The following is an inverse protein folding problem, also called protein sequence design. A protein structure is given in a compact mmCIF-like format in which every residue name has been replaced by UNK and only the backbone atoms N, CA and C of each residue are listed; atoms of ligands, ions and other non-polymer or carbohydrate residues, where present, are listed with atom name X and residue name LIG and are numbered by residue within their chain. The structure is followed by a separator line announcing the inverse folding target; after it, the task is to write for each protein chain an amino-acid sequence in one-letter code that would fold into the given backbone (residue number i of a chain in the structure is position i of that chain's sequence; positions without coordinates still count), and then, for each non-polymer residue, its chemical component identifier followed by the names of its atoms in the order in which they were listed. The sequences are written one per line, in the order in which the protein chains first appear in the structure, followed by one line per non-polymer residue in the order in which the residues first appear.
data_IF_395604882816
#
_entry.id   IF_395604882816
#
_cell.length_a   1.000
_cell.length_b   1.000
_cell.length_c   1.000
_cell.angle_alpha   90.00
_cell.angle_beta   90.00
_cell.angle_gamma   90.00
#
_symmetry.space_group_name_H-M   'P 1'
#
loop_
_entity.id
_entity.type
_entity.pdbx_description
1 polymer ?
#
# COMPACT_ATOMS: atom_id res chain seq x y z
N UNK A 1 16.97 -38.54 -0.55
CA UNK A 1 15.89 -36.91 -0.91
C UNK A 1 17.48 -36.09 -0.22
N UNK A 2 17.52 -35.04 -0.98
CA UNK A 2 18.43 -33.45 -0.44
C UNK A 2 17.12 -32.82 0.12
N UNK A 3 16.78 -32.33 1.24
CA UNK A 3 15.93 -31.16 1.41
C UNK A 3 16.96 -29.77 0.90
N UNK A 4 15.67 -29.68 -0.46
CA UNK A 4 15.86 -28.47 -1.02
C UNK A 4 15.65 -27.12 -0.37
N UNK A 5 15.63 -27.36 1.22
CA UNK A 5 15.21 -26.12 1.70
C UNK A 5 15.55 -26.24 3.34
N UNK A 6 16.85 -25.71 4.09
CA UNK A 6 17.03 -25.65 5.11
C UNK A 6 17.22 -24.12 5.98
N UNK A 7 16.33 -24.06 6.24
CA UNK A 7 16.39 -22.69 7.15
C UNK A 7 16.98 -23.03 8.73
N UNK A 8 18.28 -22.16 8.75
CA UNK A 8 18.70 -22.08 10.04
C UNK A 8 17.82 -21.44 11.25
N UNK A 9 17.03 -22.05 12.33
CA UNK A 9 16.44 -21.27 13.70
C UNK A 9 16.95 -20.36 13.81
N UNK A 10 16.26 -18.98 13.22
CA UNK A 10 16.92 -17.59 13.62
C UNK A 10 16.33 -17.11 15.19
N UNK A 11 17.64 -16.70 15.83
CA UNK A 11 17.86 -16.35 17.02
C UNK A 11 16.90 -15.77 17.62
N UNK A 12 15.84 -15.67 18.37
CA UNK A 12 15.04 -14.82 19.30
C UNK A 12 15.66 -13.35 19.49
N UNK A 13 16.64 -13.40 19.55
CA UNK A 13 17.15 -12.01 19.64
C UNK A 13 17.08 -10.91 19.09
N UNK A 14 16.62 -11.14 17.75
CA UNK A 14 16.97 -9.60 16.71
C UNK A 14 15.31 -9.57 16.32
N UNK A 15 14.71 -10.03 17.16
CA UNK A 15 12.66 -9.74 17.20
C UNK A 15 13.15 -9.09 18.60
N UNK A 16 13.46 -9.11 19.58
CA UNK A 16 13.62 -8.47 20.95
C UNK A 16 15.00 -6.95 20.09
N UNK A 17 15.45 -6.91 19.75
CA UNK A 17 15.80 -5.96 18.81
C UNK A 17 14.96 -4.95 18.44
N UNK A 18 14.36 -5.53 16.80
CA UNK A 18 13.27 -5.09 16.55
C UNK A 18 12.37 -4.37 17.00
N UNK A 19 11.54 -5.21 18.50
CA UNK A 19 10.78 -4.31 19.30
C UNK A 19 11.50 -3.16 20.48
N UNK A 20 12.28 -3.22 20.62
CA UNK A 20 13.34 -2.18 21.24
C UNK A 20 13.77 -0.86 20.21
N UNK A 21 14.15 -1.14 19.25
CA UNK A 21 14.17 0.02 17.99
C UNK A 21 12.81 0.62 17.98
N UNK A 22 11.72 -0.28 17.98
CA UNK A 22 10.35 0.30 17.46
C UNK A 22 9.49 1.24 18.69
N UNK A 23 10.22 0.36 19.76
CA UNK A 23 9.91 1.08 21.77
C UNK A 23 10.68 2.74 21.55
N UNK A 24 11.75 2.21 21.80
CA UNK A 24 12.66 3.98 20.98
C UNK A 24 12.08 5.04 20.46
N UNK A 25 10.99 4.41 18.88
CA UNK A 25 10.85 5.58 18.16
C UNK A 25 9.47 6.02 18.85
N UNK A 26 8.75 5.23 19.11
CA UNK A 26 7.90 5.71 20.00
C UNK A 26 8.07 6.73 21.51
N UNK A 27 8.77 6.07 22.15
CA UNK A 27 9.13 6.84 23.78
C UNK A 27 10.02 8.50 22.81
N UNK A 28 10.53 8.16 21.92
CA UNK A 28 11.14 9.87 21.81
C UNK A 28 10.34 10.63 20.75
N UNK A 29 8.96 10.05 20.62
CA UNK A 29 8.04 10.40 20.03
C UNK A 29 8.51 11.00 17.99
N UNK A 30 9.22 9.97 17.37
CA UNK A 30 9.91 10.31 16.73
C UNK A 30 9.21 9.86 15.36
N UNK A 31 9.11 11.10 14.04
CA UNK A 31 8.00 11.24 13.40
C UNK A 31 8.31 11.42 11.48
N UNK A 32 7.62 10.35 10.86
CA UNK A 32 8.10 10.65 9.80
C UNK A 32 9.22 11.82 9.21
N UNK A 33 10.74 11.12 8.41
CA UNK A 33 11.55 12.00 8.30
C UNK A 33 12.62 11.70 9.23
N UNK A 34 12.03 12.05 10.75
CA UNK A 34 13.04 11.93 11.63
C UNK A 34 14.66 10.96 11.90
N UNK A 35 15.20 11.44 12.19
CA UNK A 35 16.49 10.57 11.89
C UNK A 35 16.38 9.67 13.43
N UNK A 36 17.14 8.41 12.94
CA UNK A 36 17.83 7.13 14.17
C UNK A 36 18.98 7.68 14.14
N UNK A 37 19.46 7.73 15.59
CA UNK A 37 21.07 7.47 16.28
C UNK A 37 21.39 6.28 14.97
N UNK A 38 23.16 6.82 15.04
CA UNK A 38 23.57 5.68 14.45
C UNK A 38 24.10 4.44 14.42
N UNK A 39 24.29 2.72 14.10
CA UNK A 39 24.15 1.90 14.92
C UNK A 39 24.96 2.02 15.47
N UNK A 40 26.16 2.43 16.05
CA UNK A 40 26.58 2.78 17.40
C UNK A 40 26.16 3.13 19.04
N UNK A 41 25.81 3.77 18.10
CA UNK A 41 24.65 4.92 19.49
C UNK A 41 23.56 4.00 19.94
N UNK A 42 22.69 3.24 18.66
CA UNK A 42 21.99 2.27 18.96
C UNK A 42 21.94 1.30 19.80
N UNK A 43 23.44 0.28 19.40
CA UNK A 43 24.06 -0.81 20.24
C UNK A 43 24.72 -0.57 21.72
N UNK A 44 25.05 0.80 21.82
CA UNK A 44 25.09 0.96 23.01
C UNK A 44 23.85 1.42 24.38
N UNK A 45 22.82 2.30 23.29
CA UNK A 45 21.52 2.01 23.89
C UNK A 45 20.55 0.86 24.25
N UNK A 46 20.86 -0.07 23.42
CA UNK A 46 19.99 -1.44 23.53
C UNK A 46 20.90 -2.33 24.07
N UNK A 47 22.11 -2.31 24.11
CA UNK A 47 22.97 -3.17 24.71
C UNK A 47 23.18 -4.42 24.44
N UNK A 48 23.38 -4.52 22.98
CA UNK A 48 23.46 -5.34 22.04
C UNK A 48 24.13 -5.04 21.37
N UNK A 49 24.74 -6.25 20.45
CA UNK A 49 26.07 -6.17 18.65
C UNK A 49 25.47 -5.39 18.21
N UNK A 50 26.45 -4.72 17.02
CA UNK A 50 26.13 -3.54 16.13
C UNK A 50 26.09 -4.72 14.97
N UNK A 51 25.98 -5.75 15.09
CA UNK A 51 25.42 -6.77 13.98
C UNK A 51 24.06 -7.01 14.47
N UNK A 52 23.47 -7.06 15.13
CA UNK A 52 22.34 -7.48 15.83
C UNK A 52 21.04 -5.76 15.50
N UNK A 53 22.06 -5.44 15.97
CA UNK A 53 21.33 -3.66 15.55
C UNK A 53 20.93 -3.69 13.57
N UNK A 54 22.13 -4.05 12.87
CA UNK A 54 22.00 -3.84 11.83
C UNK A 54 20.71 -4.51 11.35
N UNK A 55 20.83 -5.42 11.13
CA UNK A 55 19.95 -6.62 11.30
C UNK A 55 18.70 -6.63 11.50
N UNK A 56 18.24 -5.84 12.98
CA UNK A 56 16.85 -5.14 13.16
C UNK A 56 16.56 -4.00 12.44
N UNK A 57 17.55 -3.05 12.14
CA UNK A 57 17.79 -1.87 11.19
C UNK A 57 16.99 -2.31 9.81
N UNK A 58 17.80 -3.79 8.87
CA UNK A 58 17.25 -4.06 7.57
C UNK A 58 16.07 -4.45 7.85
N UNK A 59 15.66 -5.45 8.84
CA UNK A 59 14.40 -5.90 8.77
C UNK A 59 13.29 -4.96 8.57
N UNK A 60 13.17 -3.87 9.62
CA UNK A 60 12.67 -2.47 9.94
C UNK A 60 12.67 -1.84 8.23
N UNK A 61 13.85 -1.60 7.73
CA UNK A 61 13.81 -1.07 6.37
C UNK A 61 12.66 -1.72 5.14
N UNK A 62 12.64 -3.30 5.71
CA UNK A 62 12.26 -4.15 4.59
C UNK A 62 10.57 -4.27 4.74
N UNK A 63 10.66 -4.15 6.03
CA UNK A 63 9.07 -3.65 6.45
C UNK A 63 8.81 -2.37 6.17
N UNK A 64 9.65 -1.21 5.56
CA UNK A 64 9.28 -0.10 5.37
C UNK A 64 8.73 0.79 6.97
N UNK A 65 8.79 0.49 7.87
CA UNK A 65 9.13 1.31 8.97
C UNK A 65 10.57 2.26 8.94
N UNK A 66 11.29 2.01 8.50
CA UNK A 66 12.34 2.95 8.33
C UNK A 66 13.36 2.56 6.69
N UNK A 67 13.98 3.75 6.55
CA UNK A 67 14.04 4.51 5.29
C UNK A 67 15.78 4.63 5.27
N UNK A 68 16.75 4.02 4.50
CA UNK A 68 18.24 4.32 4.79
C UNK A 68 18.27 5.11 3.41
N UNK A 69 18.98 6.22 3.85
CA UNK A 69 19.58 7.21 2.80
C UNK A 69 21.32 7.47 2.55
N UNK A 70 21.41 7.03 1.44
CA UNK A 70 22.75 6.52 1.20
C UNK A 70 24.17 7.88 1.72
N UNK A 71 24.56 7.86 2.75
CA UNK A 71 25.44 9.22 2.84
C UNK A 71 24.77 9.62 4.45
N UNK A 72 23.40 9.33 4.69
CA UNK A 72 22.27 10.44 5.57
C UNK A 72 22.22 8.92 6.11
N UNK A 73 22.06 8.22 6.50
CA UNK A 73 21.67 7.70 7.97
C UNK A 73 19.99 6.92 7.62
N UNK A 74 19.73 6.06 8.71
CA UNK A 74 18.21 5.84 8.90
C UNK A 74 17.04 6.79 9.07
N UNK A 75 16.56 6.87 8.85
CA UNK A 75 15.32 7.74 9.37
C UNK A 75 13.96 7.21 9.40
N UNK A 76 13.09 7.57 9.77
CA UNK A 76 11.66 6.97 9.88
C UNK A 76 10.66 6.91 9.20
N UNK A 77 10.08 6.01 8.67
CA UNK A 77 9.35 6.42 7.37
C UNK A 77 7.58 6.85 7.41
N UNK A 78 7.24 6.10 6.17
CA UNK A 78 5.74 6.06 6.72
C UNK A 78 5.39 5.17 7.22
N UNK A 79 3.63 5.20 8.24
CA UNK A 79 3.38 3.97 8.55
C UNK A 79 3.52 2.65 8.10
N UNK A 80 4.11 1.32 8.91
CA UNK A 80 4.09 0.51 7.87
C UNK A 80 2.75 -0.51 7.51
N UNK A 81 2.88 -0.43 5.93
CA UNK A 81 1.94 -1.06 5.34
C UNK A 81 0.82 -2.33 6.15
N UNK A 82 -0.12 -2.49 6.02
CA UNK A 82 -0.75 -3.92 6.97
C UNK A 82 -0.34 -4.79 5.85
N UNK A 83 -0.31 -4.89 5.30
CA UNK A 83 0.33 -6.15 4.31
C UNK A 83 2.44 -6.46 3.82
N UNK A 84 2.48 -7.53 3.97
CA UNK A 84 3.65 -7.98 3.12
C UNK A 84 4.12 -7.10 2.25
N UNK A 85 5.64 -6.68 2.50
CA UNK A 85 5.58 -5.49 1.70
C UNK A 85 5.70 -5.99 0.39
N UNK A 86 5.02 -5.60 -0.51
CA UNK A 86 4.87 -6.22 -2.31
C UNK A 86 6.14 -6.19 -2.67
N UNK A 87 7.17 -5.14 -2.56
CA UNK A 87 8.30 -5.93 -3.21
C UNK A 87 8.16 -7.25 -3.30
N UNK A 88 8.32 -7.82 -1.98
CA UNK A 88 8.88 -8.95 -2.27
C UNK A 88 8.10 -10.21 -2.94
N UNK A 89 6.76 -9.89 -3.22
CA UNK A 89 5.70 -10.45 -4.01
C UNK A 89 5.70 -10.23 -5.44
N UNK A 90 6.39 -9.40 -5.64
CA UNK A 90 5.99 -8.81 -6.90
C UNK A 90 6.34 -9.67 -8.20
N UNK A 91 6.83 -10.47 -8.29
CA UNK A 91 7.60 -11.17 -9.16
C UNK A 91 6.25 -12.92 -9.54
N UNK A 92 5.88 -12.97 -8.37
CA UNK A 92 4.67 -14.29 -8.01
C UNK A 92 3.33 -13.79 -8.12
N UNK A 93 3.11 -12.39 -8.36
CA UNK A 93 1.82 -11.92 -8.56
C UNK A 93 0.63 -12.64 -9.48
N UNK A 94 -0.10 -13.28 -10.03
CA UNK A 94 -0.82 -13.69 -11.04
C UNK A 94 -2.22 -13.05 -11.57
N UNK A 95 -3.04 -12.54 -12.38
CA UNK A 95 -3.67 -12.00 -12.87
C UNK A 95 -5.22 -12.04 -11.82
N UNK A 96 -5.48 -13.47 -11.67
CA UNK A 96 -6.22 -13.62 -10.19
C UNK A 96 -6.05 -12.88 -8.69
N UNK A 97 -4.78 -12.54 -8.77
CA UNK A 97 -4.39 -12.34 -7.07
C UNK A 97 -4.11 -10.47 -7.40
N UNK A 98 -3.98 -10.12 -8.33
CA UNK A 98 -4.12 -8.32 -8.97
C UNK A 98 -5.67 -8.27 -8.86
N UNK A 99 -7.00 -8.58 -9.62
CA UNK A 99 -8.21 -8.88 -8.66
C UNK A 99 -8.90 -8.58 -7.64
N UNK A 100 -8.01 -9.37 -6.68
CA UNK A 100 -8.46 -9.64 -5.19
C UNK A 100 -8.09 -8.19 -4.52
N UNK A 101 -6.77 -7.69 -4.83
CA UNK A 101 -5.96 -6.72 -4.33
C UNK A 101 -6.78 -5.09 -4.83
N UNK A 102 -7.18 -5.61 -6.19
CA UNK A 102 -7.99 -4.25 -6.85
C UNK A 102 -9.17 -4.18 -6.37
N UNK A 103 -10.14 -5.01 -5.84
CA UNK A 103 -11.37 -4.97 -5.08
C UNK A 103 -10.95 -4.54 -3.26
N UNK A 104 -9.94 -4.68 -2.88
CA UNK A 104 -9.66 -4.22 -1.76
C UNK A 104 -9.24 -2.56 -1.79
N UNK A 105 -8.57 -2.52 -2.79
CA UNK A 105 -8.40 -0.91 -2.97
C UNK A 105 -9.32 0.36 -3.66
N UNK A 106 -10.40 -0.73 -3.88
CA UNK A 106 -11.98 -0.17 -4.23
C UNK A 106 -12.51 0.05 -2.95
N UNK A 107 -12.44 -0.90 -2.50
CA UNK A 107 -13.47 -0.56 -1.16
C UNK A 107 -12.37 0.30 0.08
N UNK A 108 -11.19 0.71 -0.51
CA UNK A 108 -10.39 1.49 0.54
C UNK A 108 -10.57 3.05 -0.11
N UNK A 109 -10.58 2.61 -1.20
CA UNK A 109 -10.98 4.51 -2.08
C UNK A 109 -12.32 4.93 -1.68
N UNK A 110 -13.61 3.90 -1.95
CA UNK A 110 -15.07 4.16 -1.60
C UNK A 110 -15.19 4.64 -0.52
N UNK A 111 -14.49 4.28 0.95
CA UNK A 111 -14.35 4.64 1.86
C UNK A 111 -13.83 5.92 2.49
N UNK A 112 -13.00 6.21 1.76
CA UNK A 112 -12.19 7.42 1.82
C UNK A 112 -13.05 8.44 1.45
N UNK A 113 -13.84 8.45 0.18
CA UNK A 113 -14.02 9.32 -0.42
C UNK A 113 -15.78 8.95 0.35
N UNK A 114 -16.62 8.77 0.99
CA UNK A 114 -18.00 8.15 1.26
C UNK A 114 -17.63 9.30 3.11
N UNK A 115 -15.94 8.76 3.74
CA UNK A 115 -15.92 9.78 5.07
C UNK A 115 -15.42 10.98 4.34
N UNK A 116 -14.81 11.27 3.46
CA UNK A 116 -14.72 12.89 3.17
C UNK A 116 -15.84 13.41 2.64
N UNK A 117 -16.47 13.26 2.29
CA UNK A 117 -18.67 13.46 1.97
C UNK A 117 -19.30 14.20 3.51
N UNK A 118 -18.83 13.06 4.44
CA UNK A 118 -19.23 13.36 5.62
C UNK A 118 -18.39 14.42 6.44
N UNK A 119 -17.48 14.94 6.13
CA UNK A 119 -16.35 15.75 6.66
C UNK A 119 -16.41 17.52 5.98
N UNK A 120 -17.55 17.40 5.05
CA UNK A 120 -17.17 18.88 4.57
C UNK A 120 -16.24 18.97 3.82
N UNK A 121 -15.32 18.11 3.02
CA UNK A 121 -14.22 18.16 3.05
C UNK A 121 -14.23 19.39 1.71
N UNK A 122 -13.25 20.22 1.98
CA UNK A 122 -13.15 21.38 0.64
C UNK A 122 -11.96 21.23 -0.44
N UNK A 123 -11.77 20.50 -1.58
CA UNK A 123 -10.91 20.13 -2.48
C UNK A 123 -10.77 21.28 -3.74
N UNK A 124 -9.97 22.09 -4.10
CA UNK A 124 -9.75 22.27 -5.50
C UNK A 124 -9.81 21.17 -6.87
N UNK A 125 -10.90 21.90 -7.49
CA UNK A 125 -11.38 21.74 -8.47
C UNK A 125 -10.00 21.80 -9.55
N UNK A 126 -8.91 21.07 -9.30
CA UNK A 126 -7.92 21.69 -10.35
C UNK A 126 -8.09 20.57 -11.78
N UNK A 127 -8.98 20.96 -13.02
CA UNK A 127 -8.99 19.53 -13.60
C UNK A 127 -7.56 19.20 -14.01
N UNK A 128 -6.94 17.86 -13.81
CA UNK A 128 -6.03 17.71 -14.51
C UNK A 128 -6.30 17.10 -16.39
N UNK A 129 -5.20 17.62 -16.99
CA UNK A 129 -4.88 17.45 -18.24
C UNK A 129 -5.31 15.74 -18.63
N UNK A 130 -6.06 15.42 -18.86
CA UNK A 130 -6.61 13.89 -19.51
C UNK A 130 -6.18 12.80 -19.74
N UNK A 131 -4.68 12.58 -19.27
CA UNK A 131 -4.44 11.38 -19.74
C UNK A 131 -4.13 9.86 -19.16
N UNK A 132 -4.50 9.92 -18.07
CA UNK A 132 -5.06 8.70 -17.29
C UNK A 132 -5.94 8.73 -16.31
N UNK A 133 -7.04 8.09 -16.09
CA UNK A 133 -8.09 7.80 -15.37
C UNK A 133 -7.38 7.58 -13.80
N UNK A 134 -6.52 6.51 -14.18
CA UNK A 134 -6.26 5.81 -12.73
C UNK A 134 -5.13 6.56 -11.84
N UNK A 135 -4.27 7.09 -12.53
CA UNK A 135 -3.59 8.22 -12.26
C UNK A 135 -4.16 9.71 -11.21
N UNK A 136 -5.27 9.89 -12.06
CA UNK A 136 -5.80 11.21 -11.12
C UNK A 136 -6.21 10.98 -10.38
N UNK A 137 -7.30 10.06 -10.58
CA UNK A 137 -7.88 9.09 -9.24
C UNK A 137 -7.14 8.81 -8.31
N UNK A 138 -6.10 8.25 -8.21
CA UNK A 138 -5.09 8.08 -7.23
C UNK A 138 -4.66 9.50 -6.63
N UNK A 139 -4.54 10.19 -7.68
CA UNK A 139 -4.01 11.75 -6.89
C UNK A 139 -5.00 12.45 -6.09
N UNK A 140 -6.45 12.45 -6.47
CA UNK A 140 -7.55 12.81 -5.97
C UNK A 140 -7.79 12.16 -4.61
N UNK A 141 -7.94 10.62 -4.62
CA UNK A 141 -7.77 9.75 -3.43
C UNK A 141 -6.96 9.98 -2.18
N UNK A 142 -5.91 10.57 -2.70
CA UNK A 142 -4.44 10.95 -2.11
C UNK A 142 -4.93 12.51 -1.04
N UNK A 143 -5.99 13.39 -1.97
CA UNK A 143 -5.80 14.87 -1.56
C UNK A 143 -7.16 14.14 -0.32
N UNK A 144 -8.02 13.61 -0.48
CA UNK A 144 -9.12 13.59 0.35
C UNK A 144 -8.40 12.63 1.50
N UNK A 145 -7.62 11.53 1.46
CA UNK A 145 -7.35 10.87 2.21
C UNK A 145 -6.80 11.57 3.20
N UNK A 146 -5.54 12.49 3.11
CA UNK A 146 -4.64 13.72 3.89
C UNK A 146 -5.72 14.47 4.83
N UNK A 147 -6.44 14.32 4.47
CA UNK A 147 -7.92 15.48 5.32
C UNK A 147 -8.27 14.44 6.63
N UNK A 148 -8.55 12.81 6.46
CA UNK A 148 -9.04 11.92 6.89
C UNK A 148 -8.24 12.14 8.61
N UNK A 149 -8.89 11.38 9.76
CA UNK A 149 -7.65 11.23 11.04
C UNK A 149 -6.83 9.49 10.83
N UNK A 150 -7.36 8.87 10.16
CA UNK A 150 -6.78 7.81 9.63
C UNK A 150 -6.10 7.71 8.34
N UNK A 151 -4.56 7.82 8.75
CA UNK A 151 -3.60 7.83 7.52
C UNK A 151 -3.34 6.51 6.83
N UNK A 152 -3.89 5.55 7.71
CA UNK A 152 -3.54 4.13 7.14
C UNK A 152 -4.40 3.54 5.60
N UNK A 153 -5.62 4.57 5.80
CA UNK A 153 -6.29 4.79 4.08
C UNK A 153 -5.27 4.91 3.07
N UNK A 154 -4.49 6.09 3.39
CA UNK A 154 -3.72 6.22 2.30
C UNK A 154 -2.66 5.64 1.82
N UNK A 155 -1.89 4.85 3.05
CA UNK A 155 -0.84 4.05 2.93
C UNK A 155 -1.68 2.71 1.95
N UNK A 156 -2.59 2.24 2.49
CA UNK A 156 -3.68 0.91 1.78
C UNK A 156 -3.22 1.44 0.78
N UNK A 157 -4.37 2.44 0.17
CA UNK A 157 -4.54 2.66 -1.08
C UNK A 157 -2.92 2.81 -2.36
N UNK A 158 -2.07 3.16 -1.16
CA UNK A 158 -0.31 3.58 -2.17
C UNK A 158 -0.31 2.66 -2.46
N UNK A 159 0.16 1.37 -1.41
CA UNK A 159 0.76 0.33 -1.51
C UNK A 159 -0.14 -0.83 -2.19
N UNK A 160 -1.42 -0.58 -2.55
CA UNK A 160 -1.55 -1.35 -3.70
C UNK A 160 -1.56 -1.48 -5.01
N UNK A 161 -2.30 0.28 -5.13
CA UNK A 161 -1.96 1.14 -6.52
C UNK A 161 -0.65 0.83 -7.19
N UNK A 162 0.26 0.91 -5.84
CA UNK A 162 1.63 0.99 -6.57
C UNK A 162 2.31 -0.64 -6.95
N UNK A 163 1.51 -1.67 -6.32
CA UNK A 163 1.62 -3.06 -6.78
C UNK A 163 0.84 -3.13 -8.42
N UNK A 164 -0.49 -2.85 -8.19
CA UNK A 164 -1.51 -2.67 -9.36
C UNK A 164 -0.72 -2.12 -10.72
N UNK A 165 -0.30 -0.96 -11.02
CA UNK A 165 0.88 0.09 -11.51
C UNK A 165 1.87 -0.64 -12.04
N UNK A 166 2.91 -1.26 -11.34
CA UNK A 166 4.19 -2.02 -11.53
C UNK A 166 3.76 -3.08 -12.56
N UNK A 167 2.14 -3.83 -12.33
CA UNK A 167 1.75 -5.20 -13.05
C UNK A 167 1.27 -4.66 -14.25
N UNK A 168 1.28 -3.18 -14.81
CA UNK A 168 0.24 -2.74 -15.98
C UNK A 168 -1.32 -2.70 -15.91
N UNK A 169 -1.72 -3.12 -14.30
CA UNK A 169 -3.10 -3.92 -14.57
C UNK A 169 -4.09 -2.85 -15.00
N UNK A 170 -4.42 -1.41 -14.48
CA UNK A 170 -4.53 -0.22 -14.91
C UNK A 170 -5.09 -0.29 -16.74
N UNK A 171 -4.11 -0.97 -17.28
CA UNK A 171 -4.48 -0.93 -18.73
C UNK A 171 -5.52 -1.99 -19.26
N UNK A 172 -6.06 -2.95 -18.05
CA UNK A 172 -7.02 -3.70 -18.58
C UNK A 172 -8.89 -3.28 -17.96
N UNK A 173 -8.58 -2.04 -16.79
CA UNK A 173 -9.90 -2.17 -16.61
C UNK A 173 -9.91 -0.62 -16.75
N UNK A 174 -10.96 -0.58 -17.53
CA UNK A 174 -11.44 0.91 -18.11
C UNK A 174 -12.42 1.89 -17.04
N UNK A 175 -13.03 3.11 -16.57
CA UNK A 175 -13.90 3.74 -15.73
C UNK A 175 -14.73 3.93 -16.90
N UNK A 176 -15.85 3.62 -16.51
CA UNK A 176 -17.35 4.24 -16.45
C UNK A 176 -17.71 5.58 -16.64
N UNK A 177 -16.99 6.27 -15.83
CA UNK A 177 -17.42 7.64 -16.35
C UNK A 177 -15.89 8.85 -16.13
N UNK A 178 -15.69 9.53 -16.53
CA UNK A 178 -14.89 10.64 -16.25
C UNK A 178 -14.29 11.26 -15.00
N UNK A 179 -13.61 11.12 -14.54
CA UNK A 179 -12.65 11.79 -13.12
C UNK A 179 -13.54 12.55 -12.87
N UNK A 180 -13.95 13.87 -13.95
CA UNK A 180 -14.59 15.14 -13.19
C UNK A 180 -16.22 15.15 -13.38
N UNK A 181 -16.46 13.90 -13.85
CA UNK A 181 -18.16 13.87 -13.23
C UNK A 181 -18.14 13.31 -11.85
N UNK A 182 -17.16 12.42 -11.77
CA UNK A 182 -17.13 11.76 -10.28
C UNK A 182 -16.47 12.77 -9.08
N UNK A 183 -15.81 13.79 -9.60
CA UNK A 183 -15.87 14.99 -8.65
C UNK A 183 -16.87 15.65 -8.88
N UNK A 184 -17.89 15.76 -9.65
CA UNK A 184 -18.99 16.84 -9.69
C UNK A 184 -20.24 15.61 -8.90
N UNK A 185 -20.13 15.07 -8.68
CA UNK A 185 -21.07 14.12 -8.17
C UNK A 185 -20.66 14.48 -6.31
N UNK A 186 -19.38 14.16 -6.40
CA UNK A 186 -18.80 14.27 -4.90
C UNK A 186 -19.21 15.72 -4.40
N UNK A 187 -19.25 16.83 -4.81
CA UNK A 187 -19.35 17.88 -4.49
C UNK A 187 -20.78 18.06 -4.35
N UNK A 188 -21.38 17.58 -5.44
CA UNK A 188 -23.39 17.36 -5.19
C UNK A 188 -23.64 16.43 -4.16
N UNK A 189 -22.28 15.70 -3.46
CA UNK A 189 -23.30 14.84 -2.54
C UNK A 189 -24.36 13.72 -3.31
N UNK A 190 -23.96 13.51 -4.33
CA UNK A 190 -24.67 12.71 -4.97
C UNK A 190 -24.10 11.27 -4.87
N UNK A 191 -24.69 10.50 -3.74
CA UNK A 191 -24.22 9.33 -3.21
C UNK A 191 -24.37 8.48 -4.24
N UNK A 192 -25.69 8.56 -4.61
CA UNK A 192 -26.22 7.12 -6.06
C UNK A 192 -25.08 7.42 -6.95
N UNK A 193 -24.62 8.43 -7.40
CA UNK A 193 -24.06 8.48 -8.80
C UNK A 193 -22.46 7.56 -7.88
N UNK A 194 -21.89 8.01 -7.39
CA UNK A 194 -20.82 7.29 -6.05
C UNK A 194 -20.97 5.78 -5.95
N UNK A 195 -21.82 5.30 -5.52
CA UNK A 195 -22.00 3.97 -5.44
C UNK A 195 -22.17 3.28 -6.76
N UNK A 196 -23.34 3.91 -7.60
CA UNK A 196 -23.07 3.05 -9.33
C UNK A 196 -21.65 3.00 -10.16
N UNK A 197 -20.61 4.09 -9.51
CA UNK A 197 -19.79 4.22 -10.20
C UNK A 197 -19.04 3.30 -9.33
N UNK A 198 -18.85 2.79 -8.25
CA UNK A 198 -17.92 1.45 -7.70
C UNK A 198 -18.35 0.40 -8.15
N UNK A 199 -19.91 0.52 -7.70
CA UNK A 199 -20.60 -0.82 -8.40
C UNK A 199 -20.51 -1.50 -10.04
N UNK A 200 -20.33 -0.11 -10.83
CA UNK A 200 -19.49 -0.94 -12.15
C UNK A 200 -18.63 -0.97 -12.51
N UNK A 201 -17.41 -0.85 -11.55
CA UNK A 201 -16.10 -1.41 -11.77
C UNK A 201 -15.88 -2.80 -11.28
N UNK A 202 -16.54 -2.98 -10.05
CA UNK A 202 -16.21 -4.51 -9.21
C UNK A 202 -16.68 -5.22 -10.38
N UNK A 203 -18.38 -4.93 -10.60
CA UNK A 203 -19.14 -5.97 -11.72
C UNK A 203 -17.70 -6.47 -13.33
N UNK A 204 -17.32 -4.78 -13.44
CA UNK A 204 -16.14 -5.41 -14.71
C UNK A 204 -14.93 -6.27 -14.07
N UNK A 205 -14.43 -5.92 -12.75
CA UNK A 205 -13.32 -6.99 -11.99
C UNK A 205 -14.03 -8.31 -11.86
N UNK A 206 -15.14 -8.74 -11.36
CA UNK A 206 -15.59 -10.02 -11.43
C UNK A 206 -15.58 -10.82 -13.02
N UNK A 207 -16.19 -10.17 -13.50
CA UNK A 207 -16.09 -10.76 -15.50
C UNK A 207 -15.17 -11.17 -16.26
N UNK A 208 -13.85 -10.79 -15.33
CA UNK A 208 -12.84 -10.74 -16.39
C UNK A 208 -12.14 -12.39 -16.02
N UNK A 209 -12.58 -12.37 -14.03
CA UNK A 209 -12.01 -13.79 -13.90
C UNK A 209 -12.86 -15.14 -13.95
N UNK A 210 -14.05 -14.86 -14.42
CA UNK A 210 -14.87 -16.03 -15.36
C UNK A 210 -14.82 -16.58 -16.84
N UNK A 211 -13.64 -15.59 -17.56
CA UNK A 211 -13.55 -15.82 -18.51
C UNK A 211 -12.65 -17.33 -18.65
N UNK A 212 -11.85 -17.09 -17.63
CA UNK A 212 -10.19 -18.36 -17.20
C UNK A 212 -10.58 -19.19 -17.21
N UNK A 213 -11.74 -19.85 -16.80
CA UNK A 213 -12.19 -21.46 -16.32
C UNK A 213 -12.89 -22.32 -17.31
N UNK A 214 -13.23 -21.70 -18.68
CA UNK A 214 -13.50 -22.87 -19.98
C UNK A 214 -12.62 -23.28 -20.61
N UNK A 215 -11.11 -23.10 -20.24
CA UNK A 215 -10.40 -23.38 -21.38
C UNK A 215 -9.04 -24.08 -20.74
N UNK A 216 -9.47 -25.20 -20.64
CA UNK A 216 -8.16 -26.28 -20.46
C UNK A 216 -9.01 -28.06 -20.02
N UNK A 217 -10.28 -28.13 -20.51
CA UNK A 217 -9.94 -30.20 -20.58
C UNK A 217 -9.88 -30.60 -22.01
N UNK A 218 -8.71 -31.06 -22.24
CA UNK A 218 -8.19 -31.95 -23.32
C UNK A 218 -7.81 -32.54 -22.88
N UNK A 219 -7.86 -33.44 -22.86
CA UNK A 219 -7.45 -35.16 -23.52
C UNK A 219 -5.86 -35.11 -23.59
N UNK A 220 -5.49 -36.47 -23.08
CA UNK A 220 -4.86 -37.59 -23.40
C UNK A 220 -5.20 -38.41 -22.67
N UNK A 221 -5.93 -39.75 -23.84
CA UNK A 221 -5.44 -40.93 -23.56
C UNK A 221 -4.20 -41.70 -24.47
#
# INVERSE_FOLDING_TARGET
MSKKYQLETVPRMFEEVIRQIIFYIQDEELKKGDKLPPERKLSELLEVSRSSVREGLRILELLRYLESRQGGGTFVSEPPPFLIPMTITQNQTGSKELNKYFDIALMNAEKIIFTSLKQDTSISLKSGKNENFWKEFSVWINELGKQLSNEYYISLWNNIYALLTNHHFFQTVTSPLKLDDLKIAFYKKDRKTLQEFFQSIQEQSNSVDGINEDGSYDEHR
#
